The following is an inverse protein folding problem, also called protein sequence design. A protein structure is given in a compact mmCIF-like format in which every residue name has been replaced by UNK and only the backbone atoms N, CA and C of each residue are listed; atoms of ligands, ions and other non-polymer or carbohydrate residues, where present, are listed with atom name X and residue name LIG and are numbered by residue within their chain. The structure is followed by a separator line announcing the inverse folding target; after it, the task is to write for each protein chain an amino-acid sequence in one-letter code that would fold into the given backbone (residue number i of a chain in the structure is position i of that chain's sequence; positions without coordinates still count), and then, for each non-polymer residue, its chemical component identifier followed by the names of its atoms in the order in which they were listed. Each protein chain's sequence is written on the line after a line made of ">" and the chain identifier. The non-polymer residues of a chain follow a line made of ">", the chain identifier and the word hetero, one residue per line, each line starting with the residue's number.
data_IF_798180234802
#
_entry.id   IF_798180234802
#
_cell.length_a   1.000
_cell.length_b   1.000
_cell.length_c   1.000
_cell.angle_alpha   90.00
_cell.angle_beta   90.00
_cell.angle_gamma   90.00
#
_symmetry.space_group_name_H-M   'P 1'
#
loop_
_entity.id
_entity.type
_entity.pdbx_description
1 polymer ?
#
# COMPACT_ATOMS: atom_id res chain seq x y z
N UNK A 1 -26.81 -28.13 41.28
CA UNK A 1 -25.63 -27.59 40.76
C UNK A 1 -25.49 -27.68 39.16
N UNK A 2 -26.42 -26.44 38.72
CA UNK A 2 -27.00 -26.61 37.53
C UNK A 2 -25.60 -25.67 37.05
N UNK A 3 -25.17 -26.66 35.58
CA UNK A 3 -23.98 -25.83 34.53
C UNK A 3 -24.66 -24.48 34.13
N UNK A 4 -24.15 -23.21 34.07
CA UNK A 4 -24.61 -22.63 32.95
C UNK A 4 -24.78 -22.77 31.55
N UNK A 5 -25.31 -22.53 30.78
CA UNK A 5 -25.79 -22.73 29.28
C UNK A 5 -24.42 -22.05 28.52
N UNK A 6 -23.30 -22.91 27.70
CA UNK A 6 -22.48 -22.78 26.85
C UNK A 6 -22.74 -21.71 25.74
N UNK A 7 -22.29 -20.45 25.76
CA UNK A 7 -22.76 -19.62 24.45
C UNK A 7 -21.70 -19.80 23.44
N UNK A 8 -22.08 -20.35 22.63
CA UNK A 8 -20.67 -20.72 21.27
C UNK A 8 -20.42 -19.17 20.75
N UNK A 9 -19.86 -18.42 20.72
CA UNK A 9 -19.91 -17.61 20.04
C UNK A 9 -20.15 -17.54 18.52
N UNK A 10 -21.22 -16.92 17.86
CA UNK A 10 -21.08 -16.75 16.49
C UNK A 10 -20.42 -16.31 15.47
N UNK A 11 -19.69 -17.19 14.47
CA UNK A 11 -18.38 -16.52 13.78
C UNK A 11 -18.58 -15.07 13.18
N UNK A 12 -17.73 -14.72 13.49
CA UNK A 12 -17.84 -13.04 13.15
C UNK A 12 -17.45 -13.15 11.41
N UNK A 13 -18.26 -12.65 10.71
CA UNK A 13 -18.46 -12.65 9.62
C UNK A 13 -16.90 -10.91 9.37
N UNK A 14 -15.44 -11.46 9.13
CA UNK A 14 -14.60 -10.96 8.59
C UNK A 14 -15.53 -10.28 7.24
N UNK A 15 -15.82 -8.64 7.50
CA UNK A 15 -16.03 -8.60 6.07
C UNK A 15 -14.97 -8.35 5.50
N UNK A 16 -15.45 -7.38 3.93
CA UNK A 16 -14.47 -7.79 2.76
C UNK A 16 -12.41 -6.89 2.67
N UNK A 17 -12.41 -7.49 3.02
CA UNK A 17 -10.44 -7.05 3.19
C UNK A 17 -9.70 -7.28 2.15
N UNK A 18 -10.14 -5.79 1.68
CA UNK A 18 -8.61 -5.62 0.56
C UNK A 18 -7.28 -5.86 0.54
N UNK A 19 -7.20 -7.23 -0.18
CA UNK A 19 -5.72 -7.28 -0.20
C UNK A 19 -4.63 -6.13 -1.09
N UNK A 20 -3.75 -5.76 -0.10
CA UNK A 20 -2.79 -4.66 -0.83
C UNK A 20 -1.52 -5.17 -1.04
N UNK A 21 -0.84 -5.59 -2.11
CA UNK A 21 -0.04 -6.08 -2.56
C UNK A 21 0.81 -5.26 -2.28
N UNK A 22 2.37 -4.92 -1.92
CA UNK A 22 3.09 -4.62 -1.88
C UNK A 22 4.23 -4.86 -3.19
N UNK A 23 4.11 -3.69 -4.56
CA UNK A 23 5.02 -3.75 -5.60
C UNK A 23 6.19 -3.92 -4.91
N UNK A 24 7.60 -4.58 -5.39
CA UNK A 24 9.04 -4.35 -4.89
C UNK A 24 10.09 -4.17 -6.34
N UNK A 25 9.02 -3.62 -7.13
CA UNK A 25 9.82 -3.50 -8.50
C UNK A 25 9.82 -1.61 -8.12
N UNK A 26 10.86 -0.94 -8.93
CA UNK A 26 10.84 0.30 -8.48
C UNK A 26 9.95 1.02 -9.47
N UNK A 27 9.20 2.17 -8.76
CA UNK A 27 7.91 2.76 -9.30
C UNK A 27 7.78 3.19 -10.80
N UNK A 28 7.39 2.63 -11.50
CA UNK A 28 7.07 3.19 -13.07
C UNK A 28 5.84 2.61 -13.57
N UNK A 29 5.44 3.86 -14.12
CA UNK A 29 3.79 3.80 -14.71
C UNK A 29 3.12 2.07 -15.57
N UNK A 30 4.34 2.00 -16.40
CA UNK A 30 3.85 0.40 -16.94
C UNK A 30 3.84 -0.81 -15.40
N UNK A 31 5.02 -0.55 -14.42
CA UNK A 31 4.87 -1.33 -12.92
C UNK A 31 2.81 -1.27 -12.87
N UNK A 32 2.19 -0.38 -12.52
CA UNK A 32 1.24 -0.25 -11.92
C UNK A 32 -0.25 -0.49 -12.94
N UNK A 33 0.13 -0.47 -14.20
CA UNK A 33 -0.62 -0.68 -15.03
C UNK A 33 -0.68 -2.45 -15.40
N UNK A 34 0.55 -3.08 -15.32
CA UNK A 34 0.97 -4.06 -15.37
C UNK A 34 -0.11 -5.18 -14.06
N UNK A 35 0.22 -4.19 -12.86
CA UNK A 35 -0.59 -4.59 -11.74
C UNK A 35 -2.75 -4.58 -11.89
N UNK A 36 -2.62 -3.57 -12.57
CA UNK A 36 -3.96 -3.47 -12.65
C UNK A 36 -4.85 -4.51 -13.98
N UNK A 37 -3.76 -4.73 -15.59
CA UNK A 37 -4.32 -5.99 -16.14
C UNK A 37 -4.13 -7.05 -15.57
N UNK A 38 -3.84 -7.58 -14.03
CA UNK A 38 -3.92 -8.28 -13.58
C UNK A 38 -5.06 -8.55 -12.28
N UNK A 39 -5.45 -7.27 -12.74
CA UNK A 39 -6.98 -7.48 -11.70
C UNK A 39 -6.82 -6.82 -10.17
N UNK A 40 -5.64 -6.22 -9.86
CA UNK A 40 -5.11 -5.74 -8.01
C UNK A 40 -5.57 -3.96 -8.38
N UNK A 41 -6.70 -3.54 -7.84
CA UNK A 41 -7.54 -2.95 -7.60
C UNK A 41 -7.15 -1.51 -6.59
N UNK A 42 -5.83 -2.20 -6.15
CA UNK A 42 -5.80 -1.17 -4.64
C UNK A 42 -3.84 -1.89 -4.57
N UNK A 43 -2.84 -1.20 -4.28
CA UNK A 43 -1.69 -1.66 -3.54
C UNK A 43 -1.03 -0.70 -2.70
N UNK A 44 0.20 -1.09 -1.91
CA UNK A 44 0.43 -0.23 -0.80
C UNK A 44 1.84 0.60 -1.52
N UNK A 45 1.90 2.06 -1.36
CA UNK A 45 2.39 3.13 -2.04
C UNK A 45 3.17 3.50 -0.87
N UNK A 46 4.63 3.32 -0.73
CA UNK A 46 5.77 4.34 -0.41
C UNK A 46 7.11 4.90 -1.01
N UNK A 47 6.75 5.95 -1.48
CA UNK A 47 8.02 6.64 -2.50
C UNK A 47 9.33 6.85 -2.08
N UNK A 48 8.86 7.36 -0.28
CA UNK A 48 9.90 7.69 0.75
C UNK A 48 11.03 6.80 0.49
N UNK A 49 10.64 5.18 0.80
CA UNK A 49 11.42 4.40 0.97
C UNK A 49 12.26 4.06 -0.13
N UNK A 50 12.16 4.60 -1.46
CA UNK A 50 12.59 3.91 -2.79
C UNK A 50 14.19 4.86 -3.51
N UNK A 51 13.73 6.56 -2.26
CA UNK A 51 14.47 7.35 -2.76
C UNK A 51 15.75 7.64 -1.56
N UNK A 52 16.01 6.52 -0.50
CA UNK A 52 17.17 6.44 -0.01
C UNK A 52 17.76 7.45 0.64
N UNK A 53 17.15 8.34 1.75
CA UNK A 53 17.36 9.38 2.64
C UNK A 53 19.22 9.24 2.94
N UNK A 54 20.25 10.05 2.59
CA UNK A 54 21.15 10.12 3.09
C UNK A 54 21.23 10.64 4.63
N UNK A 55 21.93 9.95 5.21
CA UNK A 55 22.62 10.68 6.78
C UNK A 55 22.69 12.05 6.95
N UNK A 56 21.81 13.00 7.45
CA UNK A 56 21.18 14.76 8.05
C UNK A 56 20.26 14.86 6.99
N UNK A 57 19.40 14.55 6.16
CA UNK A 57 18.55 14.78 5.01
C UNK A 57 17.46 15.58 5.74
N UNK A 58 16.92 16.38 5.03
CA UNK A 58 16.15 17.28 5.94
C UNK A 58 14.68 16.44 5.53
N UNK A 59 13.40 17.06 5.95
CA UNK A 59 12.30 16.01 6.09
C UNK A 59 11.93 16.27 4.66
N UNK A 60 12.21 17.31 4.25
CA UNK A 60 11.51 17.33 2.90
C UNK A 60 12.11 16.98 1.39
N UNK A 61 13.45 16.48 1.89
CA UNK A 61 14.46 15.45 0.92
C UNK A 61 13.87 13.78 1.36
N UNK A 62 13.58 13.99 2.48
CA UNK A 62 13.29 12.65 2.85
C UNK A 62 11.97 12.32 2.47
N UNK A 63 10.89 12.86 2.43
CA UNK A 63 9.79 12.64 2.37
C UNK A 63 9.13 13.06 1.06
N UNK A 64 9.13 14.85 1.12
CA UNK A 64 8.34 15.69 -0.01
C UNK A 64 8.93 15.42 -1.23
N UNK A 65 10.12 15.62 -1.42
CA UNK A 65 10.47 15.86 -2.97
C UNK A 65 10.30 13.97 -3.47
N UNK A 66 10.90 13.01 -2.89
CA UNK A 66 10.42 11.94 -2.91
C UNK A 66 8.61 11.56 -3.50
N UNK A 67 7.62 11.98 -3.09
CA UNK A 67 6.42 12.12 -3.20
C UNK A 67 6.22 12.55 -3.95
N UNK A 68 6.46 13.80 -4.21
CA UNK A 68 6.37 15.01 -5.60
C UNK A 68 7.00 14.26 -6.56
N UNK A 69 7.67 14.03 -6.81
CA UNK A 69 8.16 12.98 -7.86
C UNK A 69 7.50 12.09 -8.76
N UNK A 70 7.57 11.21 -7.44
CA UNK A 70 6.22 9.83 -7.67
C UNK A 70 5.18 10.23 -8.38
N UNK A 71 4.42 11.57 -8.00
CA UNK A 71 3.29 11.89 -8.60
C UNK A 71 3.81 12.82 -9.63
N UNK A 72 4.44 13.05 -9.95
CA UNK A 72 4.74 13.49 -11.52
C UNK A 72 5.31 13.07 -12.40
N UNK A 73 5.94 11.63 -11.74
CA UNK A 73 6.78 10.74 -13.02
C UNK A 73 5.72 9.64 -13.27
N UNK A 74 4.91 8.94 -12.16
CA UNK A 74 4.10 8.01 -12.00
C UNK A 74 2.65 8.36 -12.42
N UNK A 75 2.13 8.44 -11.68
CA UNK A 75 0.86 8.19 -11.22
C UNK A 75 0.10 9.29 -12.30
N UNK A 76 1.09 10.75 -12.36
CA UNK A 76 -0.11 11.73 -13.65
C UNK A 76 0.40 10.85 -15.22
N UNK A 77 1.19 9.74 -14.73
CA UNK A 77 0.94 9.09 -16.48
C UNK A 77 0.30 7.29 -16.23
N UNK A 78 -0.41 7.15 -15.16
CA UNK A 78 -1.35 5.91 -14.90
C UNK A 78 -2.53 6.78 -15.02
N UNK A 79 -3.53 5.97 -15.80
CA UNK A 79 -4.85 6.41 -16.17
C UNK A 79 -6.08 5.73 -15.69
#
# INVERSE_FOLDING_TARGET
>A
MVGAPEVTPEPQQCGHVPMLPALLDPPSPDLYRRAEDLGITAVMVAPWLTAGAAPGSSVDDRFRAPIERFAETVMARVR
#
